data_IF_964696624382
#
_entry.id   IF_964696624382
#
_cell.length_a   1.000
_cell.length_b   1.000
_cell.length_c   1.000
_cell.angle_alpha   90.00
_cell.angle_beta   90.00
_cell.angle_gamma   90.00
#
_symmetry.space_group_name_H-M   'P 1'
#
loop_
_entity.id
_entity.type
_entity.pdbx_description
1 polymer ?
#
# COMPACT_ATOMS: atom_id res chain seq x y z
N UNK A 1 10.44 -9.72 10.36
CA UNK A 1 10.23 -9.52 8.51
C UNK A 1 10.38 -8.25 7.69
N UNK A 2 10.29 -7.91 6.59
CA UNK A 2 9.92 -7.00 6.16
C UNK A 2 8.36 -6.75 6.29
N UNK A 3 7.91 -6.75 6.12
CA UNK A 3 6.16 -6.84 6.41
C UNK A 3 5.47 -6.93 7.85
N UNK A 4 6.89 -6.85 9.29
CA UNK A 4 6.42 -6.22 10.50
C UNK A 4 6.47 -4.74 10.65
N UNK A 5 6.43 -3.83 9.16
CA UNK A 5 5.80 -2.67 9.63
C UNK A 5 4.53 -1.93 9.00
N UNK A 6 4.14 -3.12 7.80
CA UNK A 6 3.03 -2.50 7.14
C UNK A 6 1.93 -3.42 8.18
N UNK A 7 0.55 -2.60 8.12
CA UNK A 7 -0.34 -3.12 8.69
C UNK A 7 -1.34 -3.38 7.25
N UNK A 8 -2.03 -4.67 6.99
CA UNK A 8 -2.91 -4.93 6.15
C UNK A 8 -4.17 -3.68 5.93
N UNK A 9 -4.95 -3.54 4.72
CA UNK A 9 -5.39 -2.79 4.33
C UNK A 9 -6.74 -2.73 4.98
N UNK A 10 -7.38 -1.60 5.25
CA UNK A 10 -8.64 -1.65 6.21
C UNK A 10 -9.88 -2.33 5.34
N UNK A 11 -10.61 -3.51 6.37
CA UNK A 11 -11.85 -4.01 6.23
C UNK A 11 -12.85 -2.99 4.86
N UNK A 12 -12.65 -1.67 5.38
CA UNK A 12 -13.34 -1.11 4.49
C UNK A 12 -12.95 -0.73 3.30
N UNK A 13 -12.21 -0.65 2.93
CA UNK A 13 -11.43 -0.74 1.39
C UNK A 13 -11.92 -2.14 1.14
N UNK A 14 -11.37 -3.31 1.57
CA UNK A 14 -11.86 -4.57 1.08
C UNK A 14 -13.53 -4.69 0.77
N UNK A 15 -14.49 -4.13 1.49
CA UNK A 15 -16.07 -4.36 1.29
C UNK A 15 -16.10 -3.06 0.12
N UNK A 16 -15.09 -2.27 -0.36
CA UNK A 16 -15.24 -1.22 -1.52
C UNK A 16 -14.74 -2.40 -2.48
N UNK A 17 -13.71 -3.02 -2.50
CA UNK A 17 -13.27 -3.63 -3.89
C UNK A 17 -14.23 -4.81 -4.29
N UNK A 18 -15.00 -5.65 -2.97
CA UNK A 18 -15.98 -6.45 -3.41
C UNK A 18 -17.27 -5.86 -4.47
N UNK A 19 -17.87 -4.47 -4.37
CA UNK A 19 -18.57 -4.07 -5.15
C UNK A 19 -17.86 -3.98 -6.21
N UNK A 20 -17.01 -3.74 -6.95
CA UNK A 20 -16.51 -3.19 -7.87
C UNK A 20 -16.68 -4.51 -8.80
N UNK A 21 -16.68 -4.19 -10.14
CA UNK A 21 -16.53 -5.05 -11.44
C UNK A 21 -15.35 -6.04 -11.59
N UNK A 22 -15.48 -6.85 -12.05
CA UNK A 22 -13.59 -7.41 -12.55
C UNK A 22 -12.88 -6.81 -13.50
N UNK A 23 -13.32 -5.57 -13.92
CA UNK A 23 -12.74 -5.01 -14.87
C UNK A 23 -12.07 -3.79 -14.34
N UNK A 24 -12.11 -3.34 -13.04
CA UNK A 24 -11.76 -2.14 -12.22
C UNK A 24 -9.91 -2.18 -11.87
N UNK A 25 -9.85 -1.60 -11.85
CA UNK A 25 -7.97 -1.64 -11.59
C UNK A 25 -7.61 -2.40 -9.83
N UNK A 26 -8.36 -2.05 -8.74
CA UNK A 26 -8.97 -2.75 -7.63
C UNK A 26 -9.09 -4.32 -7.49
N UNK A 27 -9.60 -4.85 -8.72
CA UNK A 27 -9.95 -6.41 -8.50
C UNK A 27 -8.95 -7.10 -9.48
N UNK A 28 -7.77 -6.16 -9.71
CA UNK A 28 -6.62 -6.95 -10.53
C UNK A 28 -5.65 -6.92 -9.41
N UNK A 29 -5.39 -5.56 -8.32
CA UNK A 29 -4.22 -5.56 -7.24
C UNK A 29 -4.26 -6.94 -6.51
N UNK A 30 -3.41 -6.92 -5.93
CA UNK A 30 -2.87 -7.89 -5.24
C UNK A 30 -2.87 -7.45 -3.84
N UNK A 31 -3.75 -7.94 -2.44
CA UNK A 31 -3.64 -6.62 -1.15
C UNK A 31 -3.30 -7.80 -0.44
N UNK A 32 -2.26 -6.82 0.50
CA UNK A 32 -2.12 -7.27 2.08
C UNK A 32 -3.34 -7.63 2.79
N UNK A 33 -3.62 -8.45 3.52
CA UNK A 33 -5.18 -8.75 4.34
C UNK A 33 -3.92 -9.23 5.52
N UNK A 34 -5.49 -9.42 6.72
CA UNK A 34 -4.95 -9.84 7.88
C UNK A 34 -4.73 -11.35 7.47
N UNK A 35 -5.49 -12.03 6.55
CA UNK A 35 -5.39 -13.28 6.10
C UNK A 35 -4.06 -13.89 4.94
N UNK A 36 -4.20 -12.85 4.03
CA UNK A 36 -3.34 -12.97 3.14
C UNK A 36 -2.12 -12.20 2.82
N UNK A 37 -0.69 -12.40 2.51
CA UNK A 37 0.32 -11.58 1.90
C UNK A 37 0.86 -11.39 0.65
N UNK A 38 0.88 -10.78 -0.15
CA UNK A 38 1.38 -10.54 -1.19
C UNK A 38 2.64 -11.49 -2.08
N UNK A 39 2.91 -12.47 -2.66
CA UNK A 39 3.65 -13.02 -3.39
C UNK A 39 4.37 -11.85 -4.14
N UNK A 40 5.87 -11.43 -3.70
CA UNK A 40 6.23 -10.57 -3.92
C UNK A 40 7.45 -10.36 -4.96
N UNK A 41 7.25 -12.26 -5.65
CA UNK A 41 8.50 -12.64 -6.80
C UNK A 41 7.21 -12.84 -8.37
N UNK A 42 6.34 -12.07 -7.39
CA UNK A 42 4.98 -12.10 -8.94
C UNK A 42 4.81 -10.50 -9.32
N UNK A 43 5.39 -9.25 -8.32
CA UNK A 43 4.56 -7.88 -8.34
C UNK A 43 6.03 -7.24 -9.00
N UNK A 44 5.71 -5.92 -9.82
CA UNK A 44 6.57 -5.45 -10.55
C UNK A 44 6.58 -3.88 -9.91
N UNK A 45 5.08 -3.65 -9.19
CA UNK A 45 4.56 -2.25 -8.72
C UNK A 45 4.29 -2.76 -7.14
N UNK A 46 4.59 -2.12 -6.17
CA UNK A 46 4.05 -2.21 -4.57
C UNK A 46 4.10 -0.86 -4.63
N UNK A 47 2.49 -0.65 -3.89
CA UNK A 47 2.00 0.46 -3.13
C UNK A 47 1.85 0.32 -2.01
N UNK A 48 2.81 1.66 -1.32
CA UNK A 48 2.88 1.33 0.29
C UNK A 48 1.93 2.70 0.56
N UNK A 49 1.20 2.31 1.94
CA UNK A 49 0.88 3.96 2.29
C UNK A 49 1.69 4.21 3.38
N UNK A 50 1.79 5.61 3.45
CA UNK A 50 2.65 6.06 4.67
C UNK A 50 1.72 6.82 5.95
N UNK A 51 1.24 6.76 6.43
CA UNK A 51 0.54 7.10 7.47
C UNK A 51 1.41 8.16 8.49
N UNK A 52 2.25 8.97 8.14
CA UNK A 52 3.09 10.27 8.76
C UNK A 52 3.42 11.49 8.17
N UNK A 53 2.81 12.52 8.68
CA UNK A 53 2.25 13.92 8.53
C UNK A 53 3.11 14.62 9.52
N UNK A 54 3.83 14.03 10.63
CA UNK A 54 4.18 14.97 11.72
C UNK A 54 5.26 16.01 11.61
N UNK A 55 6.22 15.90 9.88
CA UNK A 55 6.54 16.67 9.24
C UNK A 55 5.86 18.02 8.97
N UNK A 56 4.92 17.89 9.44
CA UNK A 56 3.92 19.33 8.43
C UNK A 56 3.57 20.28 9.90
N UNK A 57 3.60 21.34 9.37
CA UNK A 57 3.06 22.36 10.63
C UNK A 57 1.94 22.20 11.14
N UNK A 58 0.90 21.60 10.31
CA UNK A 58 -0.57 20.96 10.59
C UNK A 58 -0.89 20.03 10.34
N UNK A 59 -0.19 18.81 11.38
CA UNK A 59 -0.19 17.82 11.22
C UNK A 59 -1.39 17.17 11.87
N UNK A 60 -2.26 16.55 11.19
CA UNK A 60 -3.36 15.56 12.14
C UNK A 60 -2.89 14.42 12.62
N UNK A 61 -4.19 13.85 13.23
CA UNK A 61 -3.50 12.68 14.66
C UNK A 61 -3.90 11.34 13.68
N UNK A 62 -5.04 11.47 12.90
CA UNK A 62 -5.17 10.62 11.69
C UNK A 62 -5.30 10.76 10.54
N UNK A 63 -4.22 10.20 10.08
CA UNK A 63 -4.04 9.96 8.68
C UNK A 63 -4.92 9.03 7.91
N UNK A 64 -5.85 9.25 6.63
CA UNK A 64 -6.14 8.22 6.23
C UNK A 64 -5.64 8.39 4.82
N UNK A 65 -5.43 7.72 3.99
CA UNK A 65 -5.28 7.17 2.30
C UNK A 65 -6.44 6.34 1.72
N UNK A 66 -7.31 6.11 2.43
CA UNK A 66 -8.63 5.35 1.81
C UNK A 66 -9.34 6.49 0.62
N UNK A 67 -9.04 6.75 0.53
CA UNK A 67 -10.08 8.28 -0.64
C UNK A 67 -9.52 8.00 -1.83
N UNK A 68 -8.33 7.83 -1.38
CA UNK A 68 -7.27 7.88 -2.76
C UNK A 68 -7.03 6.36 -3.32
N UNK A 69 -7.48 5.62 -2.40
CA UNK A 69 -7.35 4.17 -2.54
C UNK A 69 -8.68 4.15 -3.77
N UNK A 70 -9.65 4.56 -2.88
CA UNK A 70 -10.90 4.08 -3.16
C UNK A 70 -10.70 4.73 -5.11
N UNK A 71 -10.23 5.93 -5.14
CA UNK A 71 -10.31 6.48 -6.36
C UNK A 71 -9.22 5.52 -7.36
N UNK A 72 -8.25 5.10 -6.84
CA UNK A 72 -7.72 4.48 -7.46
C UNK A 72 -7.61 2.91 -8.03
N UNK A 73 -8.36 2.44 -7.41
CA UNK A 73 -9.08 1.28 -7.63
C UNK A 73 -10.30 1.11 -8.27
N UNK A 74 -10.98 2.31 -8.66
CA UNK A 74 -11.97 2.39 -8.90
C UNK A 74 -11.89 2.94 -10.59
N UNK A 75 -10.71 2.71 -10.85
CA UNK A 75 -10.01 3.18 -11.93
C UNK A 75 -9.93 1.97 -12.99
N UNK A 76 -10.06 2.06 -14.38
CA UNK A 76 -9.99 0.92 -15.20
C UNK A 76 -8.37 0.71 -15.78
N UNK A 77 -8.00 -0.51 -15.52
CA UNK A 77 -6.47 -0.75 -15.97
C UNK A 77 -6.52 -0.59 -17.65
N UNK A 78 -5.21 0.40 -18.11
CA UNK A 78 -4.90 0.20 -19.23
C UNK A 78 -4.17 -0.76 -20.06
N UNK A 79 -3.36 -0.50 -21.02
CA UNK A 79 -2.86 -1.85 -22.21
C UNK A 79 -1.76 -2.26 -21.75
N UNK A 80 -1.22 -1.61 -20.19
CA UNK A 80 -0.08 -2.51 -19.82
C UNK A 80 -0.03 -3.83 -19.25
N UNK A 81 1.04 -4.45 -19.21
CA UNK A 81 1.25 -5.86 -18.51
C UNK A 81 2.27 -5.69 -16.97
N UNK A 82 1.50 -5.04 -16.08
CA UNK A 82 2.14 -5.00 -14.96
C UNK A 82 1.43 -5.85 -13.53
N UNK A 83 2.15 -6.56 -12.82
CA UNK A 83 1.12 -6.89 -11.66
C UNK A 83 1.56 -6.02 -10.78
N UNK A 84 0.35 -5.46 -10.12
CA UNK A 84 0.29 -4.69 -8.74
C UNK A 84 0.12 -5.03 -7.27
N UNK A 85 1.09 -4.65 -6.37
CA UNK A 85 0.30 -5.31 -4.78
C UNK A 85 0.07 -4.03 -4.54
N UNK A 86 -0.90 -3.40 -3.65
CA UNK A 86 -0.71 -2.80 -2.21
C UNK A 86 -0.41 -3.84 -0.98
N UNK A 87 0.55 -2.87 -0.56
CA UNK A 87 1.37 -3.88 0.85
C UNK A 87 0.61 -3.16 1.74
N UNK A 88 -0.44 -2.31 2.04
CA UNK A 88 -1.06 -1.98 3.10
C UNK A 88 -0.32 -0.68 3.67
N UNK A 89 -0.16 -0.08 5.25
CA UNK A 89 -0.02 1.04 5.58
C UNK A 89 1.36 1.12 6.60
N UNK A 90 2.30 1.73 6.48
CA UNK A 90 3.15 1.76 7.12
C UNK A 90 2.39 3.22 8.59
N UNK A 91 2.33 2.79 9.69
CA UNK A 91 1.71 3.34 11.02
C UNK A 91 2.98 4.22 11.07
N UNK A 92 2.87 5.57 11.78
CA UNK A 92 3.30 6.02 12.40
C UNK A 92 4.41 5.39 13.85
N UNK A 93 5.73 5.64 13.44
CA UNK A 93 6.04 5.26 14.68
C UNK A 93 6.37 5.78 15.85
N UNK A 94 7.29 5.96 16.84
CA UNK A 94 7.24 6.98 18.58
C UNK A 94 7.66 7.90 17.60
N UNK A 95 9.08 8.14 16.75
CA UNK A 95 9.30 9.13 16.55
C UNK A 95 8.93 9.59 14.80
N UNK A 96 9.17 10.52 13.99
CA UNK A 96 9.69 10.39 12.66
C UNK A 96 10.20 9.33 12.15
N UNK A 97 11.99 9.39 12.57
CA UNK A 97 13.01 8.25 12.37
C UNK A 97 12.69 7.17 12.00
N UNK A 98 11.61 7.07 13.55
CA UNK A 98 11.27 5.14 13.36
C UNK A 98 10.74 5.41 11.73
N UNK A 99 9.24 5.97 11.48
CA UNK A 99 8.75 5.85 9.95
C UNK A 99 9.84 5.80 8.78
N UNK A 100 10.64 6.69 9.22
CA UNK A 100 11.80 7.19 7.98
C UNK A 100 12.81 5.37 7.94
N UNK A 101 12.95 5.03 9.09
CA UNK A 101 13.69 3.75 8.99
C UNK A 101 12.88 2.64 8.61
N UNK A 102 11.72 2.38 8.94
CA UNK A 102 10.80 1.25 8.33
C UNK A 102 10.52 1.91 6.71
N UNK A 103 10.46 2.83 5.90
CA UNK A 103 9.90 3.17 4.91
C UNK A 103 11.50 2.90 3.95
N UNK A 104 12.64 3.22 4.46
CA UNK A 104 14.12 2.99 3.94
C UNK A 104 14.38 1.44 3.97
N UNK A 105 13.58 0.93 4.80
CA UNK A 105 13.95 -0.39 5.08
C UNK A 105 12.99 -1.31 3.97
N UNK A 106 11.53 -0.94 3.83
CA UNK A 106 10.73 -1.85 2.95
C UNK A 106 11.38 -1.35 1.00
N UNK A 107 11.51 0.09 1.13
CA UNK A 107 11.70 0.31 -0.51
C UNK A 107 13.48 -0.13 -0.25
N UNK A 108 13.96 -0.49 0.37
CA UNK A 108 15.44 -0.93 -0.24
C UNK A 108 15.46 -2.49 -0.28
N UNK A 109 14.56 -3.38 0.31
CA UNK A 109 14.15 -4.67 -0.03
C UNK A 109 13.19 -5.08 -1.45
N UNK A 110 12.23 -4.12 -1.48
CA UNK A 110 11.58 -3.96 -2.77
C UNK A 110 12.51 -3.81 -4.22
N UNK A 111 13.27 -2.79 -4.09
CA UNK A 111 14.07 -2.24 -5.32
C UNK A 111 15.28 -3.36 -5.17
N UNK A 112 15.89 -3.73 -4.37
CA UNK A 112 16.63 -4.93 -4.86
C UNK A 112 15.77 -6.23 -5.08
N UNK A 113 14.42 -6.36 -4.94
CA UNK A 113 13.89 -7.38 -6.01
C UNK A 113 13.38 -7.11 -7.19
N UNK A 114 14.04 -5.56 -7.34
CA UNK A 114 13.21 -5.01 -8.69
C UNK A 114 11.75 -4.76 -9.04
N UNK A 115 11.28 -4.17 -7.80
CA UNK A 115 10.00 -4.06 -7.77
C UNK A 115 9.67 -2.19 -7.42
N UNK A 116 9.05 -1.84 -8.18
CA UNK A 116 9.02 -0.47 -8.20
C UNK A 116 8.02 0.12 -6.63
N UNK A 117 8.56 0.59 -5.70
CA UNK A 117 7.94 1.26 -4.92
C UNK A 117 6.88 2.36 -5.33
N UNK A 118 5.71 2.47 -4.42
CA UNK A 118 5.01 3.46 -4.92
C UNK A 118 4.63 3.75 -3.66
#
# INVERSE_FOLDING_TARGET
MEFDFLAPIDNDILNYIKRLSSQHLGSKIVLHTDEQVPDLNKIDIAIIGVLENRGEKNAVSNVDLSAIRKELYGMFPGNWKAAIADLGDILPGNSKDDTYFAVKKIVASLIKRKIIPI
#
